data_IF_150549406669
#
_entry.id   IF_150549406669
#
_cell.length_a   1.000
_cell.length_b   1.000
_cell.length_c   1.000
_cell.angle_alpha   90.00
_cell.angle_beta   90.00
_cell.angle_gamma   90.00
#
_symmetry.space_group_name_H-M   'P 1'
#
loop_
_entity.id
_entity.type
_entity.pdbx_description
1 polymer ?
#
# COMPACT_ATOMS: atom_id res chain seq x y z
N UNK A 1 -12.13 9.86 4.58
CA UNK A 1 -11.64 9.53 4.16
C UNK A 1 -11.66 8.89 2.54
N UNK A 2 -12.09 9.12 1.43
CA UNK A 2 -12.51 8.29 0.25
C UNK A 2 -11.12 7.36 -0.53
N UNK A 3 -11.66 6.61 -1.50
CA UNK A 3 -10.84 5.76 -2.32
C UNK A 3 -9.98 6.85 -2.59
N UNK A 4 -10.39 7.87 -3.41
CA UNK A 4 -9.11 9.19 -4.36
C UNK A 4 -8.31 9.73 -3.12
N UNK A 5 -8.95 9.93 -2.18
CA UNK A 5 -8.06 10.41 -1.50
C UNK A 5 -6.90 9.60 -0.73
N UNK A 6 -7.59 7.93 -0.09
CA UNK A 6 -5.97 7.68 -0.09
C UNK A 6 -5.16 7.78 -1.36
N UNK A 7 -5.72 7.07 -2.44
CA UNK A 7 -4.48 7.21 -3.61
C UNK A 7 -3.76 8.43 -4.18
N UNK A 8 -4.27 9.68 -3.62
CA UNK A 8 -3.82 10.94 -3.42
C UNK A 8 -2.92 10.90 -2.54
N UNK A 9 -3.06 10.53 -1.59
CA UNK A 9 -1.54 11.04 -0.53
C UNK A 9 -0.85 9.71 -0.25
N UNK A 10 -1.10 8.43 -1.23
CA UNK A 10 -0.03 7.13 -1.14
C UNK A 10 0.99 7.94 -1.88
N UNK A 11 0.26 8.39 -3.21
CA UNK A 11 0.96 9.18 -4.45
C UNK A 11 1.90 10.23 -3.92
N UNK A 12 1.59 11.03 -2.94
CA UNK A 12 2.39 12.01 -2.10
C UNK A 12 2.98 11.68 -1.61
N UNK A 13 3.14 10.77 -1.06
CA UNK A 13 4.39 10.14 -0.36
C UNK A 13 5.19 9.23 -1.43
N UNK A 14 5.33 8.69 -2.45
CA UNK A 14 6.09 8.56 -3.30
C UNK A 14 4.96 7.71 -4.51
N UNK A 15 5.83 8.36 -5.74
CA UNK A 15 5.12 8.82 -7.21
C UNK A 15 4.93 6.82 -7.41
N UNK A 16 4.29 6.84 -8.20
CA UNK A 16 4.08 5.36 -9.05
C UNK A 16 3.95 5.80 -10.47
N UNK A 17 4.75 4.90 -11.40
CA UNK A 17 4.23 4.73 -12.49
C UNK A 17 3.75 3.79 -13.15
N UNK A 18 2.81 2.72 -12.53
CA UNK A 18 1.95 1.68 -12.38
C UNK A 18 0.84 2.29 -12.38
N UNK A 19 0.01 2.32 -12.93
CA UNK A 19 -1.54 2.12 -12.70
C UNK A 19 -2.14 1.65 -11.56
N UNK A 20 -2.66 1.70 -9.96
CA UNK A 20 -3.34 1.02 -8.97
C UNK A 20 -4.40 1.89 -8.61
N UNK A 21 -5.58 0.56 -8.01
CA UNK A 21 -6.68 1.22 -7.66
C UNK A 21 -6.44 0.58 -6.10
N UNK A 22 -7.58 1.74 -5.43
CA UNK A 22 -7.44 2.00 -4.28
C UNK A 22 -9.14 1.45 -3.53
N UNK A 23 -9.44 0.53 -2.70
CA UNK A 23 -10.70 0.42 -2.84
C UNK A 23 -11.40 -0.01 -1.06
N UNK A 24 -11.66 0.96 -0.32
CA UNK A 24 -12.65 0.58 0.58
C UNK A 24 -13.59 -0.56 0.62
N UNK A 25 -13.90 -1.89 1.11
CA UNK A 25 -14.38 -2.64 1.36
C UNK A 25 -15.89 -2.32 1.62
N UNK A 26 -15.94 -1.61 2.74
CA UNK A 26 -16.81 -1.21 3.75
C UNK A 26 -17.25 -2.64 4.73
N UNK A 27 -16.43 -3.53 4.75
CA UNK A 27 -16.56 -4.57 5.35
C UNK A 27 -15.44 -4.61 7.11
N UNK A 28 -15.77 -5.52 7.57
CA UNK A 28 -15.00 -6.00 8.77
C UNK A 28 -14.43 -7.15 8.40
N UNK A 29 -13.19 -7.59 8.46
CA UNK A 29 -12.43 -8.52 8.13
C UNK A 29 -11.69 -9.09 9.67
N UNK A 30 -11.74 -10.27 9.79
CA UNK A 30 -11.14 -11.11 11.16
C UNK A 30 -9.65 -11.53 10.94
N UNK A 31 -9.15 -11.38 9.66
CA UNK A 31 -8.31 -11.94 9.43
C UNK A 31 -7.33 -11.03 8.68
N UNK A 32 -7.38 -10.36 8.36
CA UNK A 32 -6.73 -8.90 7.73
C UNK A 32 -7.51 -7.29 7.52
N UNK A 33 -6.74 -6.45 7.81
CA UNK A 33 -7.13 -4.96 7.89
C UNK A 33 -6.75 -4.36 6.03
N UNK A 34 -6.49 -5.08 5.35
CA UNK A 34 -6.35 -4.89 3.95
C UNK A 34 -5.49 -6.04 3.20
N UNK A 35 -5.07 -5.43 1.95
CA UNK A 35 -4.77 -6.98 1.09
C UNK A 35 -3.97 -6.07 -0.19
N UNK A 36 -3.21 -6.39 -0.76
CA UNK A 36 -2.97 -6.02 -1.87
C UNK A 36 -2.74 -7.27 -3.33
N UNK A 37 -3.32 -6.93 -4.45
CA UNK A 37 -3.37 -8.29 -5.17
C UNK A 37 -2.71 -7.63 -6.59
N UNK A 38 -1.44 -8.76 -6.31
CA UNK A 38 -0.12 -7.71 -7.01
C UNK A 38 -0.85 -7.94 -9.11
N UNK A 39 -1.71 -8.91 -9.20
CA UNK A 39 -2.33 -8.99 -10.46
C UNK A 39 -2.82 -7.95 -10.74
N UNK A 40 -4.13 -7.33 -9.78
CA UNK A 40 -4.90 -6.19 -11.05
C UNK A 40 -4.04 -4.71 -10.28
N UNK A 41 -3.14 -4.86 -9.14
CA UNK A 41 -2.52 -3.88 -8.54
C UNK A 41 -3.83 -3.20 -8.10
N UNK A 42 -4.51 -4.20 -7.17
CA UNK A 42 -5.33 -3.31 -6.01
C UNK A 42 -5.15 -3.56 -5.03
N UNK A 43 -5.11 -2.62 -4.40
CA UNK A 43 -5.21 -2.34 -2.74
C UNK A 43 -6.47 -1.93 -2.09
N UNK A 44 -6.66 -3.02 -1.57
CA UNK A 44 -8.02 -2.75 -0.66
C UNK A 44 -8.02 -2.95 1.01
N UNK A 45 -8.75 -2.23 1.52
CA UNK A 45 -8.82 -2.02 2.87
C UNK A 45 -10.07 -2.19 3.54
N UNK A 46 -10.11 -2.86 4.76
CA UNK A 46 -11.23 -3.25 5.12
C UNK A 46 -11.92 -1.94 6.62
N UNK A 47 -12.07 -0.74 5.83
CA UNK A 47 -12.05 0.38 6.60
C UNK A 47 -13.08 0.04 7.73
N UNK A 48 -14.15 -0.56 7.87
CA UNK A 48 -14.66 -1.15 8.94
C UNK A 48 -13.64 -1.80 10.35
N UNK A 49 -12.55 -2.30 10.13
CA UNK A 49 -11.65 -2.35 11.27
C UNK A 49 -10.95 -1.30 11.85
N UNK A 50 -11.01 -0.35 11.34
CA UNK A 50 -10.27 0.81 11.50
C UNK A 50 -11.24 1.98 12.42
N UNK A 51 -10.68 2.08 13.96
CA UNK A 51 -11.03 3.24 14.46
C UNK A 51 -11.03 4.65 14.12
N UNK A 52 -9.88 4.69 13.79
CA UNK A 52 -9.15 6.21 13.60
C UNK A 52 -8.79 6.13 11.81
N UNK A 53 -8.72 7.60 11.53
CA UNK A 53 -7.50 7.75 10.00
C UNK A 53 -6.32 7.28 10.47
N UNK A 54 -5.68 7.35 11.14
CA UNK A 54 -4.33 6.80 11.44
C UNK A 54 -3.98 5.47 11.24
N UNK A 55 -4.47 4.52 11.72
CA UNK A 55 -5.06 2.58 11.78
C UNK A 55 -5.27 2.40 10.03
N UNK A 56 -6.56 3.41 9.36
CA UNK A 56 -6.51 3.14 7.92
C UNK A 56 -5.04 3.60 7.20
N UNK A 57 -4.50 4.72 7.58
CA UNK A 57 -3.15 5.62 6.82
C UNK A 57 -2.11 4.42 6.69
N UNK A 58 -2.08 3.93 8.20
CA UNK A 58 -0.63 2.69 8.55
C UNK A 58 -1.31 1.34 7.48
N UNK A 59 -2.26 0.88 7.28
CA UNK A 59 -2.64 -0.31 6.54
C UNK A 59 -2.51 0.20 5.25
N UNK A 60 -2.85 1.36 4.88
CA UNK A 60 -2.46 1.54 3.30
C UNK A 60 -1.00 1.86 2.90
N UNK A 61 -0.23 2.17 3.42
CA UNK A 61 0.84 2.87 3.30
C UNK A 61 1.51 1.24 3.37
N UNK A 62 0.72 0.30 4.65
CA UNK A 62 1.61 -1.38 4.26
C UNK A 62 1.36 -1.74 2.74
N UNK A 63 0.01 -1.77 2.42
CA UNK A 63 -0.13 -2.10 0.93
C UNK A 63 0.33 -1.80 -0.08
N UNK A 64 0.65 -0.66 -0.18
CA UNK A 64 1.24 0.34 -0.50
C UNK A 64 2.84 0.07 -1.19
N UNK A 65 3.13 -0.33 0.05
CA UNK A 65 4.64 -0.60 -0.06
C UNK A 65 4.98 -2.04 -0.94
N UNK A 66 3.85 -3.20 -0.44
CA UNK A 66 4.00 -4.11 -1.73
C UNK A 66 3.93 -3.49 -3.42
N UNK A 67 3.11 -2.68 -3.51
CA UNK A 67 3.28 -2.30 -4.89
C UNK A 67 4.39 -1.39 -5.47
N UNK A 68 4.83 -0.70 -4.36
CA UNK A 68 6.24 0.31 -4.77
C UNK A 68 7.42 -1.06 -5.41
N UNK A 69 7.44 -2.18 -4.17
CA UNK A 69 8.24 -2.73 -4.16
C UNK A 69 8.33 -3.53 -5.33
N UNK A 70 7.45 -4.54 -5.77
CA UNK A 70 6.77 -4.77 -7.38
C UNK A 70 6.93 -3.75 -8.21
N UNK A 71 6.90 -2.55 -8.67
CA UNK A 71 7.42 -1.98 -9.28
C UNK A 71 8.31 -1.68 -9.81
N UNK A 72 9.28 -1.92 -8.48
CA UNK A 72 11.19 -1.73 -8.37
C UNK A 72 11.38 -2.68 -8.86
N UNK A 73 10.86 -4.02 -8.63
CA UNK A 73 11.41 -5.49 -8.98
C UNK A 73 10.98 -5.37 -11.00
N UNK A 74 9.93 -4.88 -11.22
CA UNK A 74 9.78 -4.64 -12.52
C UNK A 74 10.46 -3.77 -13.25
N UNK A 75 10.51 -3.00 -12.96
CA UNK A 75 11.53 -2.22 -13.92
C UNK A 75 13.15 -2.33 -13.24
N UNK A 76 13.71 -2.87 -12.54
CA UNK A 76 14.42 -3.89 -12.35
C UNK A 76 15.04 -4.55 -13.19
N UNK A 77 14.30 -5.32 -13.77
CA UNK A 77 14.25 -6.73 -14.47
C UNK A 77 13.79 -6.52 -15.79
N UNK A 78 13.07 -5.52 -16.52
CA UNK A 78 12.71 -4.92 -17.52
C UNK A 78 11.30 -5.96 -17.34
N UNK A 79 10.60 -6.25 -17.20
CA UNK A 79 9.02 -6.69 -16.73
C UNK A 79 9.48 -8.30 -16.53
N UNK A 80 10.47 -8.91 -16.49
CA UNK A 80 11.04 -10.44 -16.29
C UNK A 80 10.75 -10.95 -15.09
N UNK A 81 10.74 -10.04 -13.96
CA UNK A 81 10.76 -10.55 -12.61
C UNK A 81 9.06 -10.72 -12.44
N UNK A 82 8.87 -12.15 -11.66
CA UNK A 82 7.87 -12.45 -10.98
C UNK A 82 7.54 -11.43 -9.47
N UNK A 83 6.04 -10.82 -9.64
CA UNK A 83 5.84 -10.32 -8.41
C UNK A 83 5.73 -10.70 -7.13
N UNK A 84 6.05 -10.39 -5.99
CA UNK A 84 5.77 -11.22 -4.82
C UNK A 84 4.77 -11.04 -4.61
N UNK A 85 4.07 -12.19 -3.38
CA UNK A 85 2.94 -12.13 -2.68
C UNK A 85 2.70 -10.94 -1.55
N UNK A 86 1.78 -10.24 -1.63
CA UNK A 86 1.20 -9.69 -0.96
C UNK A 86 1.41 -10.09 0.98
N UNK A 87 1.94 -11.65 0.86
CA UNK A 87 2.32 -12.26 2.31
C UNK A 87 3.75 -12.07 2.69
N UNK A 88 4.53 -11.31 1.66
CA UNK A 88 6.00 -11.30 1.83
C UNK A 88 6.42 -10.48 2.31
N UNK A 89 6.51 -10.32 4.02
CA UNK A 89 6.64 -9.22 4.58
C UNK A 89 8.60 -9.39 5.07
N UNK A 90 9.62 -9.26 3.63
CA UNK A 90 10.89 -9.07 3.88
C UNK A 90 11.69 -7.99 4.75
N UNK A 91 13.09 -8.47 4.99
CA UNK A 91 13.58 -7.23 5.20
C UNK A 91 13.35 -5.69 4.48
N UNK A 92 13.58 -5.79 3.14
CA UNK A 92 13.31 -4.88 2.18
C UNK A 92 12.17 -4.46 2.28
N UNK A 93 10.72 -5.05 3.00
CA UNK A 93 9.71 -4.60 2.87
C UNK A 93 9.53 -3.93 3.99
N UNK A 94 10.28 -4.45 4.96
CA UNK A 94 9.96 -3.64 6.61
C UNK A 94 10.97 -2.38 6.14
N UNK A 95 12.48 -2.39 5.25
CA UNK A 95 12.95 -1.09 5.37
C UNK A 95 12.18 0.14 4.69
N UNK A 96 11.37 -0.64 3.64
CA UNK A 96 10.82 0.34 2.49
C UNK A 96 9.62 1.22 3.52
N UNK A 97 8.93 0.41 3.71
CA UNK A 97 7.66 -0.07 4.85
C UNK A 97 7.93 1.61 5.95
N UNK A 98 9.00 1.53 6.66
CA UNK A 98 9.29 2.65 7.77
C UNK A 98 9.74 3.98 7.00
N UNK A 99 10.16 3.61 5.77
CA UNK A 99 11.14 5.04 4.91
C UNK A 99 9.58 5.77 4.85
N UNK A 100 8.18 5.15 4.28
CA UNK A 100 7.32 5.65 3.31
C UNK A 100 6.42 6.09 4.85
N UNK A 101 6.45 5.08 5.90
CA UNK A 101 5.96 6.21 7.14
C UNK A 101 6.57 7.24 7.56
N UNK A 102 7.51 7.26 7.46
CA UNK A 102 8.71 8.66 7.83
C UNK A 102 8.41 9.65 6.82
N UNK A 103 8.19 9.43 5.41
CA UNK A 103 7.69 10.57 5.03
C UNK A 103 6.45 11.33 4.97
N UNK A 104 5.82 10.06 5.42
CA UNK A 104 4.39 10.02 5.38
C UNK A 104 4.07 11.60 7.07
N UNK A 105 4.94 11.12 8.00
CA UNK A 105 4.95 12.08 9.24
C UNK A 105 5.80 12.80 9.41
N UNK A 106 6.42 13.38 8.51
CA UNK A 106 7.01 14.69 7.74
C UNK A 106 6.59 15.18 7.10
N UNK A 107 5.10 14.96 6.08
CA UNK A 107 3.73 15.91 5.77
C UNK A 107 2.92 15.71 6.28
N UNK A 108 3.26 15.31 7.58
CA UNK A 108 1.50 15.70 8.27
C UNK A 108 1.12 14.41 8.27
N UNK A 109 1.04 13.63 7.13
CA UNK A 109 -0.17 12.80 6.90
C UNK A 109 -0.68 11.53 7.85
N UNK A 110 0.38 11.28 8.86
CA UNK A 110 -0.24 10.49 9.64
C UNK A 110 1.05 10.79 11.21
#
# INVERSE_FOLDING_TARGET
>A
MNNDDIKTMLLSIKESSIEFTVTLSGKESKKVNGLYKPETREIILHNKNFKNDNQLIYTAIHEYTHHVLNEELLERTKGLGKMSSCRSHTTDFWARFHELLETAEQKGLY
#
